data_IF_247775056851
#
_entry.id   IF_247775056851
#
_cell.length_a   1.000
_cell.length_b   1.000
_cell.length_c   1.000
_cell.angle_alpha   90.00
_cell.angle_beta   90.00
_cell.angle_gamma   90.00
#
_symmetry.space_group_name_H-M   'P 1'
#
loop_
_entity.id
_entity.type
_entity.pdbx_description
1 polymer ?
#
# COMPACT_ATOMS: atom_id res chain seq x y z
N UNK A 1 -49.90 29.30 18.89
CA UNK A 1 -48.63 29.14 19.43
C UNK A 1 -48.45 27.95 20.09
N UNK A 2 -49.04 26.72 20.19
CA UNK A 2 -48.66 25.38 20.88
C UNK A 2 -48.36 24.58 19.68
N UNK A 3 -48.96 24.45 18.45
CA UNK A 3 -48.50 23.73 17.36
C UNK A 3 -47.16 23.84 16.19
N UNK A 4 -46.75 24.58 16.48
CA UNK A 4 -45.05 24.90 15.67
C UNK A 4 -44.19 24.52 16.70
N UNK A 5 -44.28 24.56 18.38
CA UNK A 5 -43.16 23.87 18.75
C UNK A 5 -42.71 22.73 18.79
N UNK A 6 -43.83 21.79 18.59
CA UNK A 6 -43.76 20.25 18.18
C UNK A 6 -43.72 20.01 16.97
N UNK A 7 -43.70 20.60 16.29
CA UNK A 7 -43.33 20.16 14.98
C UNK A 7 -41.59 20.33 14.48
N UNK A 8 -41.15 21.51 15.64
CA UNK A 8 -39.93 21.95 15.36
C UNK A 8 -38.57 20.53 16.44
N UNK A 9 -39.81 20.28 17.59
CA UNK A 9 -39.03 19.10 18.35
C UNK A 9 -38.94 17.48 17.77
N UNK A 10 -40.14 17.30 16.95
CA UNK A 10 -40.01 16.29 15.99
C UNK A 10 -38.77 16.43 14.98
N UNK A 11 -38.49 17.39 14.06
CA UNK A 11 -37.88 18.06 13.44
C UNK A 11 -35.83 17.49 13.86
N UNK A 12 -36.09 18.05 15.19
CA UNK A 12 -34.48 17.60 15.41
C UNK A 12 -34.15 16.91 16.98
N UNK A 13 -35.60 16.26 16.94
CA UNK A 13 -35.18 14.52 18.03
C UNK A 13 -34.96 13.78 16.97
N UNK A 14 -35.58 13.35 15.95
CA UNK A 14 -35.55 12.14 14.71
C UNK A 14 -33.89 12.39 14.91
N UNK A 15 -32.44 12.41 15.58
CA UNK A 15 -31.13 12.12 14.90
C UNK A 15 -30.85 10.83 15.52
N UNK A 16 -31.55 9.71 14.66
CA UNK A 16 -30.94 8.42 14.55
C UNK A 16 -30.39 8.29 13.26
N UNK A 17 -28.89 8.22 13.48
CA UNK A 17 -28.19 7.20 12.08
C UNK A 17 -28.20 7.45 10.84
N UNK A 18 -28.18 8.43 10.43
CA UNK A 18 -27.65 8.58 9.18
C UNK A 18 -26.52 9.46 8.99
N UNK A 19 -25.18 9.35 10.13
CA UNK A 19 -23.77 9.07 9.91
C UNK A 19 -23.60 7.43 9.52
N UNK A 20 -23.99 7.28 7.98
CA UNK A 20 -23.46 6.80 6.96
C UNK A 20 -21.57 6.79 7.59
N UNK A 21 -20.96 5.88 8.07
CA UNK A 21 -19.94 6.06 8.15
C UNK A 21 -19.00 5.97 6.99
N UNK A 22 -18.66 7.34 6.48
CA UNK A 22 -17.93 7.38 4.98
C UNK A 22 -16.67 6.74 5.60
N UNK A 23 -17.05 5.39 4.81
CA UNK A 23 -16.27 4.23 4.86
C UNK A 23 -15.06 5.12 3.89
N UNK A 24 -13.88 5.13 4.76
CA UNK A 24 -12.24 5.57 4.60
C UNK A 24 -12.18 4.48 3.24
N UNK A 25 -11.57 5.03 2.13
CA UNK A 25 -10.97 3.99 0.90
C UNK A 25 -9.82 3.34 1.55
N UNK A 26 -9.47 2.44 1.48
CA UNK A 26 -8.44 1.39 1.68
C UNK A 26 -7.46 1.55 0.71
N UNK A 27 -6.09 1.33 0.89
CA UNK A 27 -4.93 1.97 0.01
C UNK A 27 -4.81 1.13 -1.34
N UNK A 28 -5.47 0.23 -1.17
CA UNK A 28 -5.79 -0.70 -2.44
C UNK A 28 -6.59 -0.03 -3.29
N UNK A 29 -7.70 0.48 -2.71
CA UNK A 29 -8.99 0.49 -3.41
C UNK A 29 -8.50 2.04 -3.78
N UNK A 30 -7.83 3.04 -3.37
CA UNK A 30 -7.04 4.64 -3.90
C UNK A 30 -6.20 3.95 -4.88
N UNK A 31 -5.33 3.02 -4.96
CA UNK A 31 -4.39 2.52 -5.96
C UNK A 31 -5.63 1.68 -7.35
N UNK A 32 -6.29 1.34 -6.78
CA UNK A 32 -7.45 0.40 -7.72
C UNK A 32 -8.02 2.00 -8.90
N UNK A 33 -8.07 2.57 -8.18
CA UNK A 33 -9.06 3.77 -8.68
C UNK A 33 -7.87 4.58 -9.76
N UNK A 34 -6.81 5.05 -9.38
CA UNK A 34 -5.82 5.69 -9.95
C UNK A 34 -5.45 4.53 -11.60
N UNK A 35 -5.44 3.66 -11.19
CA UNK A 35 -4.99 2.55 -11.94
C UNK A 35 -6.32 2.34 -13.05
N UNK A 36 -7.60 2.52 -13.06
CA UNK A 36 -8.86 2.91 -13.92
C UNK A 36 -8.71 3.94 -14.44
N UNK A 37 -8.18 5.30 -13.39
CA UNK A 37 -7.75 6.14 -14.12
C UNK A 37 -6.95 6.36 -15.52
N UNK A 38 -5.94 5.42 -15.22
CA UNK A 38 -4.81 5.09 -16.30
C UNK A 38 -5.03 4.63 -17.09
N UNK A 39 -5.69 3.35 -16.66
CA UNK A 39 -6.22 2.58 -18.42
C UNK A 39 -7.18 2.94 -18.68
N UNK A 40 -7.99 4.39 -18.41
CA UNK A 40 -9.27 4.86 -19.30
C UNK A 40 -8.25 5.83 -19.93
N UNK A 41 -7.63 6.50 -19.58
CA UNK A 41 -6.72 7.65 -19.86
C UNK A 41 -6.16 7.29 -21.37
N UNK A 42 -5.14 6.01 -20.75
CA UNK A 42 -4.17 5.68 -22.24
C UNK A 42 -4.71 5.13 -23.57
N UNK A 43 -5.95 4.13 -22.71
CA UNK A 43 -6.93 3.38 -23.91
C UNK A 43 -7.60 4.28 -24.41
N UNK A 44 -8.19 5.35 -24.37
CA UNK A 44 -9.40 5.69 -25.05
C UNK A 44 -7.95 7.06 -25.98
N UNK A 45 -7.04 7.56 -24.98
CA UNK A 45 -6.17 8.22 -25.84
C UNK A 45 -5.61 7.29 -27.08
N UNK A 46 -5.44 6.21 -26.61
CA UNK A 46 -5.01 5.29 -27.85
C UNK A 46 -5.98 5.42 -29.19
N UNK A 47 -7.00 4.87 -28.70
CA UNK A 47 -8.15 4.93 -29.21
C UNK A 47 -8.46 5.92 -30.69
N UNK A 48 -8.36 7.10 -29.58
CA UNK A 48 -8.45 8.34 -30.39
C UNK A 48 -7.42 8.92 -31.51
N UNK A 49 -5.84 8.22 -30.80
CA UNK A 49 -5.37 8.43 -32.13
C UNK A 49 -5.17 7.54 -33.05
N UNK A 50 -5.11 6.07 -33.09
CA UNK A 50 -5.22 4.99 -33.73
C UNK A 50 -6.25 5.77 -34.96
N UNK A 51 -7.80 6.26 -34.34
CA UNK A 51 -8.35 6.45 -35.10
C UNK A 51 -8.65 7.68 -36.05
N UNK A 52 -7.49 8.70 -35.40
CA UNK A 52 -7.19 9.73 -36.76
C UNK A 52 -5.86 8.96 -37.48
N UNK A 53 -5.14 8.20 -37.07
CA UNK A 53 -4.13 7.44 -38.20
C UNK A 53 -4.87 6.60 -39.16
N UNK A 54 -5.91 5.91 -38.65
CA UNK A 54 -6.70 5.13 -39.72
C UNK A 54 -8.09 6.07 -40.85
N UNK A 55 -8.63 7.07 -40.58
CA UNK A 55 -8.95 8.13 -41.22
C UNK A 55 -8.22 8.88 -41.81
N UNK A 56 -6.81 9.30 -41.59
CA UNK A 56 -6.06 9.73 -42.64
C UNK A 56 -4.58 9.49 -42.26
N UNK A 57 -3.97 7.99 -43.37
CA UNK A 57 -3.50 7.30 -43.02
C UNK A 57 -1.63 8.38 -43.52
N UNK A 58 -2.02 9.66 -44.63
CA UNK A 58 -0.67 10.00 -44.95
C UNK A 58 -0.36 11.25 -43.34
N UNK A 59 -1.30 10.77 -42.53
CA UNK A 59 -0.89 12.16 -41.11
C UNK A 59 -1.01 13.44 -41.19
N UNK A 60 -1.37 13.85 -42.71
CA UNK A 60 -1.63 15.46 -42.52
C UNK A 60 -2.40 16.18 -41.54
N UNK A 61 -3.87 15.23 -41.60
CA UNK A 61 -4.85 15.79 -40.73
C UNK A 61 -4.29 15.71 -39.08
N UNK A 62 -3.04 15.10 -38.93
CA UNK A 62 -2.94 15.00 -37.56
C UNK A 62 -1.64 15.92 -37.56
N UNK A 63 -1.37 16.80 -38.40
CA UNK A 63 0.74 17.55 -38.75
C UNK A 63 1.38 16.30 -38.87
N UNK A 64 1.04 14.90 -38.79
CA UNK A 64 2.37 14.21 -38.49
C UNK A 64 2.92 13.31 -39.74
N UNK A 65 2.73 13.75 -40.83
CA UNK A 65 3.12 14.03 -41.98
C UNK A 65 4.68 13.77 -42.80
N UNK A 66 5.67 14.84 -41.67
CA UNK A 66 6.66 15.44 -41.48
C UNK A 66 7.40 14.09 -40.90
N UNK A 67 6.52 13.17 -40.23
CA UNK A 67 7.15 12.07 -39.37
C UNK A 67 7.72 10.51 -40.10
N UNK A 68 6.68 10.50 -41.25
CA UNK A 68 6.87 9.36 -41.49
C UNK A 68 8.09 8.84 -42.32
N UNK A 69 9.26 9.51 -42.70
CA UNK A 69 10.96 9.31 -43.16
C UNK A 69 11.19 8.84 -41.84
N UNK A 70 11.12 9.18 -40.31
CA UNK A 70 12.16 8.48 -39.63
C UNK A 70 11.32 7.31 -39.58
N UNK A 71 10.25 6.77 -39.98
CA UNK A 71 9.70 4.67 -39.77
C UNK A 71 11.03 4.25 -40.54
N UNK A 72 11.95 4.98 -41.67
CA UNK A 72 12.58 4.23 -42.59
C UNK A 72 13.73 3.14 -41.54
N UNK A 73 13.83 4.07 -39.94
CA UNK A 73 15.02 2.98 -39.01
C UNK A 73 14.36 1.83 -38.61
N UNK A 74 12.71 1.38 -39.01
CA UNK A 74 12.53 0.39 -38.23
C UNK A 74 12.77 -0.73 -39.93
N UNK A 75 12.72 -2.16 -38.74
CA UNK A 75 12.95 -3.30 -39.69
C UNK A 75 11.45 -3.23 -40.57
N UNK A 76 11.63 -3.59 -41.89
CA UNK A 76 10.24 -4.03 -42.65
C UNK A 76 9.73 -2.83 -42.86
N UNK A 77 10.36 -1.25 -42.79
CA UNK A 77 9.58 0.00 -43.06
C UNK A 77 9.29 -0.23 -44.36
N UNK A 78 9.65 -0.49 -45.82
CA UNK A 78 9.15 -0.65 -46.82
C UNK A 78 8.05 -1.25 -47.11
N UNK A 79 7.51 -1.95 -45.98
CA UNK A 79 6.16 -3.05 -46.11
C UNK A 79 5.15 -2.43 -45.55
N UNK A 80 5.57 -1.79 -44.05
CA UNK A 80 4.64 -1.89 -42.93
C UNK A 80 4.26 -0.11 -42.45
N UNK A 81 5.31 0.41 -43.33
CA UNK A 81 5.59 1.64 -42.52
C UNK A 81 5.55 2.89 -43.73
N UNK A 82 4.82 2.71 -44.88
CA UNK A 82 4.91 3.41 -45.90
C UNK A 82 3.55 4.57 -45.71
N UNK A 83 2.35 4.21 -44.68
CA UNK A 83 1.56 5.15 -43.66
C UNK A 83 1.30 5.14 -42.72
N UNK A 84 0.82 5.32 -42.10
CA UNK A 84 0.15 5.10 -40.62
C UNK A 84 -0.85 4.28 -40.49
N UNK A 85 -1.07 3.55 -41.39
CA UNK A 85 -2.10 2.43 -41.05
C UNK A 85 -1.51 1.43 -40.24
N UNK A 86 -0.93 0.61 -40.29
CA UNK A 86 0.12 -0.29 -39.30
C UNK A 86 0.20 0.04 -38.19
N UNK A 87 0.73 1.34 -38.21
CA UNK A 87 0.73 2.42 -36.64
C UNK A 87 -0.21 2.40 -36.09
N UNK A 88 -1.64 2.68 -36.57
CA UNK A 88 -2.62 3.07 -36.41
C UNK A 88 -3.23 1.42 -35.36
N UNK A 89 -3.28 0.76 -36.56
CA UNK A 89 -3.75 -0.94 -35.77
C UNK A 89 -2.82 -0.88 -34.98
N UNK A 90 -1.13 -0.92 -34.76
CA UNK A 90 -0.83 -1.56 -33.50
C UNK A 90 -0.85 -0.50 -32.48
N UNK A 91 -1.16 0.44 -32.76
CA UNK A 91 -1.65 1.47 -31.22
C UNK A 91 -2.80 0.73 -30.93
N UNK A 92 -4.09 0.92 -31.89
CA UNK A 92 -5.09 0.28 -31.13
C UNK A 92 -5.13 -0.96 -30.81
N UNK A 93 -4.35 -2.04 -30.69
CA UNK A 93 -4.21 -3.17 -30.27
C UNK A 93 -3.54 -3.20 -29.11
N UNK A 94 -2.59 -2.56 -29.01
CA UNK A 94 -1.23 -2.86 -27.88
C UNK A 94 -2.03 -1.66 -26.89
N UNK A 95 -2.31 -0.89 -27.33
CA UNK A 95 -2.34 0.36 -26.01
C UNK A 95 -3.92 0.95 -25.80
N UNK A 96 -4.49 0.32 -26.97
CA UNK A 96 -6.18 0.59 -26.92
C UNK A 96 -6.87 -0.39 -26.17
N UNK A 97 -6.99 -1.44 -27.12
CA UNK A 97 -7.72 -2.28 -26.38
C UNK A 97 -7.59 -3.20 -25.57
N UNK A 98 -6.39 -3.37 -25.04
CA UNK A 98 -5.43 -3.97 -24.08
C UNK A 98 -5.82 -3.16 -22.79
N UNK A 99 -5.24 -1.76 -22.76
CA UNK A 99 -5.82 -0.70 -21.81
C UNK A 99 -7.12 -0.95 -21.27
N UNK A 100 -8.04 -0.65 -22.24
CA UNK A 100 -9.60 -0.60 -22.19
C UNK A 100 -10.11 -1.99 -21.62
N UNK A 101 -9.79 -3.40 -21.74
CA UNK A 101 -9.82 -4.68 -21.10
C UNK A 101 -9.51 -4.50 -20.07
N UNK A 102 -8.25 -3.61 -19.74
CA UNK A 102 -7.60 -4.05 -18.09
C UNK A 102 -8.48 -3.02 -17.05
N UNK A 103 -8.94 -2.07 -17.97
CA UNK A 103 -10.01 -1.18 -16.86
C UNK A 103 -11.63 -1.92 -16.76
N UNK A 104 -12.09 -2.34 -17.82
CA UNK A 104 -13.12 -3.65 -17.54
C UNK A 104 -13.08 -4.40 -16.15
N UNK A 105 -12.00 -5.30 -16.43
CA UNK A 105 -11.41 -6.22 -15.29
C UNK A 105 -11.30 -5.99 -13.92
N UNK A 106 -10.80 -4.07 -14.06
CA UNK A 106 -10.73 -3.12 -12.47
C UNK A 106 -12.11 -2.84 -12.11
N UNK A 107 -13.08 -2.56 -12.84
CA UNK A 107 -14.27 -2.53 -12.98
C UNK A 107 -14.63 -3.75 -11.76
N UNK A 108 -15.00 -4.67 -12.73
CA UNK A 108 -15.05 -5.59 -11.86
C UNK A 108 -14.69 -6.77 -11.01
N UNK A 109 -13.69 -6.16 -10.59
CA UNK A 109 -12.68 -6.23 -9.39
C UNK A 109 -12.12 -7.70 -9.65
N UNK A 110 -11.87 -7.89 -10.98
CA UNK A 110 -10.59 -9.15 -10.85
C UNK A 110 -9.22 -8.97 -10.92
N UNK A 111 -8.63 -9.55 -10.36
CA UNK A 111 -7.11 -9.74 -9.86
C UNK A 111 -6.23 -9.76 -11.25
N UNK A 112 -6.71 -9.92 -12.34
CA UNK A 112 -5.60 -10.20 -13.39
C UNK A 112 -5.95 -8.65 -13.74
N UNK A 113 -6.92 -7.83 -13.46
CA UNK A 113 -7.14 -6.30 -13.83
C UNK A 113 -5.93 -5.83 -13.18
N UNK A 114 -5.60 -6.02 -12.29
CA UNK A 114 -4.26 -4.76 -11.59
C UNK A 114 -3.02 -5.40 -12.13
N UNK A 115 -2.48 -6.72 -12.41
CA UNK A 115 -1.96 -7.25 -12.59
C UNK A 115 -1.25 -6.74 -14.57
N UNK A 116 -2.77 -6.92 -15.44
CA UNK A 116 -2.61 -6.58 -16.65
C UNK A 116 -2.41 -4.83 -17.19
N UNK A 117 -3.34 -3.86 -15.67
CA UNK A 117 -3.03 -2.88 -15.63
C UNK A 117 -2.11 -2.53 -15.69
N UNK A 118 -0.94 -2.67 -14.65
CA UNK A 118 0.52 -2.45 -14.33
C UNK A 118 1.29 -3.14 -15.96
N UNK A 119 1.20 -4.19 -16.01
CA UNK A 119 2.15 -4.62 -17.58
C UNK A 119 1.92 -4.06 -18.69
N UNK A 120 0.25 -3.16 -19.04
CA UNK A 120 0.27 -2.22 -20.09
C UNK A 120 0.98 -1.24 -20.12
N UNK A 121 1.70 -0.42 -19.01
CA UNK A 121 2.19 0.53 -18.44
C UNK A 121 3.91 0.02 -19.04
N UNK A 122 3.82 -1.03 -19.03
CA UNK A 122 5.48 -1.46 -19.31
C UNK A 122 5.43 -1.33 -20.97
N UNK A 123 4.24 -1.72 -21.19
CA UNK A 123 3.92 -1.69 -22.90
C UNK A 123 4.04 -0.75 -23.56
N UNK A 124 3.36 0.22 -22.61
CA UNK A 124 3.46 2.13 -23.46
C UNK A 124 4.69 2.54 -23.00
N UNK A 125 5.61 1.94 -22.17
CA UNK A 125 6.90 2.58 -21.91
C UNK A 125 7.98 2.27 -23.19
N UNK A 126 7.67 0.62 -23.31
CA UNK A 126 8.26 -0.19 -24.69
C UNK A 126 7.98 0.85 -25.73
N UNK A 127 6.75 1.05 -26.14
CA UNK A 127 6.26 1.55 -27.35
C UNK A 127 6.44 2.96 -27.40
N UNK A 128 7.33 4.01 -26.14
CA UNK A 128 7.66 4.88 -26.47
C UNK A 128 9.29 4.99 -26.36
N UNK A 129 10.20 3.74 -26.13
CA UNK A 129 11.11 3.63 -26.44
C UNK A 129 11.68 3.01 -27.67
N UNK A 130 10.56 2.63 -28.55
CA UNK A 130 10.94 2.57 -30.23
C UNK A 130 10.68 3.91 -30.65
N UNK A 131 9.80 4.99 -30.00
CA UNK A 131 8.86 6.25 -30.67
C UNK A 131 10.70 7.28 -30.30
N UNK A 132 11.46 7.05 -29.01
CA UNK A 132 12.72 7.26 -29.01
C UNK A 132 13.60 6.98 -29.65
N UNK A 133 13.65 5.98 -30.83
CA UNK A 133 14.46 5.34 -31.23
C UNK A 133 14.62 5.45 -32.89
N UNK A 134 13.57 6.42 -33.22
CA UNK A 134 13.04 6.49 -34.81
C UNK A 134 13.07 8.01 -34.50
N UNK A 135 12.39 9.08 -33.81
CA UNK A 135 11.81 10.37 -33.79
C UNK A 135 13.37 11.30 -32.64
N UNK A 136 13.35 12.50 -33.14
CA UNK A 136 13.94 13.27 -32.13
C UNK A 136 13.81 13.00 -31.24
N UNK A 137 14.59 13.49 -29.96
CA UNK A 137 13.78 14.09 -28.70
C UNK A 137 12.48 14.77 -28.78
N UNK A 138 11.40 14.45 -28.15
CA UNK A 138 10.13 15.09 -28.18
C UNK A 138 9.29 14.65 -26.80
N UNK A 139 8.78 16.44 -26.46
CA UNK A 139 7.69 16.46 -25.35
C UNK A 139 6.45 15.45 -25.27
N UNK A 140 5.92 15.15 -26.30
CA UNK A 140 5.15 14.21 -26.34
C UNK A 140 5.33 12.79 -25.81
N UNK A 141 6.13 12.37 -26.65
CA UNK A 141 6.85 11.02 -26.54
C UNK A 141 7.55 10.91 -24.68
N UNK A 142 8.24 11.63 -24.07
CA UNK A 142 8.45 12.48 -22.73
C UNK A 142 7.45 11.85 -21.80
N UNK A 143 5.99 12.61 -21.89
CA UNK A 143 5.03 12.78 -21.31
C UNK A 143 4.28 11.59 -21.05
N UNK A 144 4.40 11.21 -22.41
CA UNK A 144 3.85 9.28 -22.57
C UNK A 144 4.31 8.62 -21.41
N UNK A 145 6.02 8.55 -22.03
CA UNK A 145 7.30 7.52 -21.13
C UNK A 145 6.46 7.95 -19.84
N UNK A 146 6.28 9.00 -19.12
CA UNK A 146 6.10 9.50 -17.92
C UNK A 146 4.24 8.37 -17.25
N UNK A 147 3.91 8.78 -18.34
CA UNK A 147 2.31 8.12 -17.98
C UNK A 147 2.48 6.33 -18.20
N UNK A 148 3.26 5.96 -18.82
CA UNK A 148 3.55 4.04 -18.62
C UNK A 148 4.14 4.27 -17.37
N UNK A 149 4.70 5.20 -16.92
CA UNK A 149 5.58 4.62 -15.94
C UNK A 149 5.00 5.32 -14.02
N UNK A 150 3.85 5.59 -14.21
CA UNK A 150 3.24 5.99 -13.18
C UNK A 150 2.36 5.04 -13.50
N UNK A 151 1.58 4.89 -14.75
CA UNK A 151 0.56 3.29 -14.44
C UNK A 151 1.25 2.16 -14.22
N UNK A 152 2.63 1.84 -14.71
CA UNK A 152 3.16 0.72 -13.83
C UNK A 152 3.35 0.84 -12.58
N UNK A 153 3.75 1.76 -11.73
CA UNK A 153 3.95 2.04 -10.55
C UNK A 153 2.85 2.00 -9.82
N UNK A 154 1.51 2.65 -10.25
CA UNK A 154 0.27 2.00 -9.73
C UNK A 154 -0.15 1.29 -9.30
N UNK A 155 -0.04 0.04 -10.83
CA UNK A 155 -0.27 -1.47 -11.40
C UNK A 155 0.41 -2.03 -9.79
N UNK A 156 1.56 -1.94 -9.71
CA UNK A 156 2.54 -2.40 -9.11
C UNK A 156 2.37 -2.38 -7.48
N UNK A 157 1.75 -0.84 -7.02
CA UNK A 157 1.26 -0.91 -5.61
C UNK A 157 -0.38 -1.61 -5.23
N UNK A 158 -0.95 -0.86 -6.35
CA UNK A 158 -1.98 -1.91 -6.15
C UNK A 158 -2.23 -3.44 -6.10
N UNK A 159 -1.00 -3.71 -6.61
CA UNK A 159 -0.71 -5.12 -6.49
C UNK A 159 -0.42 -5.77 -4.95
N UNK A 160 0.41 -4.83 -4.49
CA UNK A 160 1.11 -4.85 -2.64
C UNK A 160 -0.03 -4.71 -2.02
N UNK A 161 -0.69 -3.31 -2.22
CA UNK A 161 -1.64 -3.01 -1.37
C UNK A 161 -2.59 -4.36 -1.22
N UNK A 162 -3.22 -4.98 -1.93
CA UNK A 162 -4.15 -6.08 -2.77
C UNK A 162 -3.73 -6.88 -1.38
N UNK A 163 -2.15 -7.51 -1.36
CA UNK A 163 -1.61 -8.36 -0.89
C UNK A 163 -1.68 -8.36 0.74
N UNK A 164 -1.25 -6.47 1.20
CA UNK A 164 -1.40 -6.49 2.30
C UNK A 164 -2.92 -6.54 3.01
N UNK A 165 -3.78 -5.66 2.36
CA UNK A 165 -4.78 -6.03 3.14
C UNK A 165 -5.58 -7.42 2.89
N UNK A 166 -5.35 -8.37 2.64
CA UNK A 166 -5.85 -9.96 2.58
C UNK A 166 -4.71 -10.62 3.55
N UNK A 167 -4.45 -10.06 4.43
CA UNK A 167 -3.33 -11.12 5.52
C UNK A 167 -4.14 -10.88 6.41
N UNK A 168 -4.96 -12.23 6.72
CA UNK A 168 -5.41 -12.27 8.13
C UNK A 168 -4.70 -13.20 8.88
N UNK A 169 -4.43 -13.30 10.35
CA UNK A 169 -4.40 -13.78 11.33
C UNK A 169 -5.67 -14.30 11.71
N UNK A 170 -5.88 -15.40 11.72
CA UNK A 170 -6.57 -16.07 12.81
C UNK A 170 -6.32 -16.57 14.08
N UNK A 171 -6.87 -15.84 14.61
CA UNK A 171 -6.69 -16.53 16.59
C UNK A 171 -6.84 -17.83 16.43
N UNK A 172 -7.66 -18.32 16.06
CA UNK A 172 -7.98 -20.16 16.17
C UNK A 172 -6.88 -21.26 15.54
N UNK A 173 -5.79 -20.42 14.97
CA UNK A 173 -4.86 -21.29 14.88
C UNK A 173 -3.81 -21.30 15.99
N UNK A 174 -3.63 -20.72 17.00
CA UNK A 174 -3.19 -20.33 18.07
C UNK A 174 -3.55 -21.13 19.48
N UNK A 175 -4.20 -22.06 19.50
CA UNK A 175 -4.38 -22.65 20.96
C UNK A 175 -3.93 -22.76 21.94
N UNK A 176 -2.96 -22.30 22.08
CA UNK A 176 -2.15 -22.23 23.29
C UNK A 176 -2.04 -20.94 24.17
N UNK A 177 -2.10 -20.17 23.13
CA UNK A 177 -2.45 -18.77 23.76
C UNK A 177 -3.16 -18.38 25.22
N UNK A 178 -2.49 -17.91 26.45
CA UNK A 178 -2.90 -17.51 27.65
C UNK A 178 -3.28 -18.57 28.79
N UNK A 179 -2.47 -19.71 28.40
CA UNK A 179 -2.51 -21.36 29.33
C UNK A 179 -1.20 -20.62 30.36
N UNK A 180 0.16 -19.55 29.95
CA UNK A 180 0.67 -19.60 30.77
C UNK A 180 0.45 -17.72 31.57
N UNK A 181 -0.31 -17.58 32.66
CA UNK A 181 -0.41 -16.67 33.54
C UNK A 181 0.38 -15.53 33.62
N UNK A 182 1.79 -15.82 33.87
CA UNK A 182 2.96 -15.23 34.35
C UNK A 182 3.94 -14.33 32.99
N UNK A 183 3.67 -15.09 31.70
CA UNK A 183 4.13 -14.28 30.87
C UNK A 183 2.84 -13.51 29.59
N UNK A 184 3.23 -12.34 29.50
CA UNK A 184 2.49 -11.54 28.36
C UNK A 184 3.28 -11.29 26.66
N UNK A 185 2.74 -10.85 25.55
CA UNK A 185 2.89 -10.77 24.50
C UNK A 185 2.53 -9.85 24.22
N UNK A 186 2.90 -8.54 24.53
CA UNK A 186 2.30 -6.89 24.10
C UNK A 186 2.73 -6.65 22.32
N UNK A 187 2.05 -6.51 21.29
CA UNK A 187 2.07 -5.90 20.49
C UNK A 187 1.23 -4.39 19.88
N UNK A 188 1.82 -4.26 18.38
CA UNK A 188 1.17 -3.49 17.42
C UNK A 188 1.69 -3.44 16.73
N UNK A 189 0.59 -3.92 15.78
CA UNK A 189 0.31 -3.94 14.24
C UNK A 189 -0.85 -3.49 13.46
N UNK A 190 -0.27 -3.06 12.40
CA UNK A 190 -0.67 -1.60 11.10
C UNK A 190 -1.80 -2.74 10.44
N UNK A 191 -0.78 -3.88 9.69
CA UNK A 191 -0.75 -4.46 8.57
C UNK A 191 -1.12 -6.40 8.88
N UNK A 192 -0.72 -6.80 10.24
CA UNK A 192 -1.15 -7.76 10.89
C UNK A 192 0.21 -8.78 11.03
N UNK A 193 1.42 -8.55 10.33
CA UNK A 193 2.80 -8.84 10.08
C UNK A 193 2.89 -9.29 11.59
N UNK A 194 3.23 -7.88 12.07
CA UNK A 194 3.36 -8.45 14.00
C UNK A 194 2.48 -9.14 14.52
N UNK A 195 1.64 -8.96 14.23
CA UNK A 195 0.36 -9.69 15.17
C UNK A 195 0.40 -11.33 14.56
N UNK A 196 0.96 -11.67 13.75
CA UNK A 196 1.41 -13.21 13.20
C UNK A 196 2.56 -13.31 14.29
N UNK A 197 3.31 -12.66 14.30
CA UNK A 197 4.51 -12.87 15.07
C UNK A 197 4.63 -12.89 16.50
N UNK A 198 2.96 -11.98 16.96
CA UNK A 198 2.90 -12.04 18.28
C UNK A 198 2.44 -13.21 18.73
N UNK A 199 1.21 -13.49 17.54
CA UNK A 199 0.25 -14.72 18.15
C UNK A 199 1.43 -15.79 17.81
N UNK A 200 2.34 -16.18 17.03
CA UNK A 200 3.39 -17.49 17.34
C UNK A 200 3.92 -17.78 18.62
N UNK A 201 4.76 -16.20 19.17
CA UNK A 201 5.36 -16.31 20.33
C UNK A 201 4.71 -16.35 21.61
N UNK A 202 3.32 -15.78 21.58
CA UNK A 202 2.28 -16.00 22.29
C UNK A 202 2.15 -17.65 22.76
N UNK A 203 1.09 -18.41 21.58
CA UNK A 203 1.36 -19.80 21.45
C UNK A 203 2.44 -20.56 21.79
N UNK A 204 3.49 -20.61 21.66
CA UNK A 204 5.01 -20.96 21.51
C UNK A 204 4.72 -21.23 23.33
N UNK A 205 4.62 -19.36 24.14
CA UNK A 205 5.12 -19.71 25.47
C UNK A 205 4.11 -20.08 26.44
N UNK A 206 2.54 -19.58 25.89
CA UNK A 206 1.69 -19.92 26.60
C UNK A 206 0.94 -18.99 26.98
N UNK A 207 1.95 -17.37 26.52
CA UNK A 207 1.35 -16.32 27.31
C UNK A 207 0.39 -15.98 26.73
N UNK A 208 -0.33 -14.63 27.63
CA UNK A 208 -1.37 -13.80 27.12
C UNK A 208 -1.18 -12.85 26.26
N UNK A 209 -1.92 -12.18 25.78
CA UNK A 209 -1.54 -11.34 24.77
C UNK A 209 -2.46 -9.85 24.40
N UNK A 210 -1.86 -8.89 24.68
CA UNK A 210 -2.22 -7.49 24.48
C UNK A 210 -1.69 -6.49 23.32
N UNK A 211 -3.13 -6.33 22.67
CA UNK A 211 -2.83 -5.29 21.44
C UNK A 211 -2.59 -3.42 21.66
N UNK A 212 -1.37 -3.27 21.71
CA UNK A 212 -1.43 -1.62 21.56
C UNK A 212 -2.57 -1.20 20.72
N UNK A 213 -3.77 -0.18 21.40
CA UNK A 213 -4.45 0.35 20.43
C UNK A 213 -4.22 2.06 20.51
N UNK A 214 -3.68 2.31 19.20
CA UNK A 214 -3.77 3.98 19.18
C UNK A 214 -4.77 4.66 19.15
N UNK A 215 -4.54 5.76 19.87
CA UNK A 215 -6.46 6.76 19.66
C UNK A 215 -5.84 7.84 18.54
N UNK A 216 -5.01 8.06 17.80
CA UNK A 216 -4.50 8.42 16.29
C UNK A 216 -5.11 7.67 15.45
N UNK A 217 -5.25 8.05 13.73
CA UNK A 217 -5.54 7.09 13.15
C UNK A 217 -4.30 6.53 12.17
N UNK A 218 -4.40 4.83 11.99
CA UNK A 218 -3.57 4.47 11.71
C UNK A 218 -3.46 3.69 10.54
N UNK A 219 -4.88 3.62 10.12
CA UNK A 219 -5.28 2.97 8.55
C UNK A 219 -5.49 3.93 7.42
N UNK A 220 -5.53 3.19 6.03
CA UNK A 220 -5.85 3.33 5.00
C UNK A 220 -4.43 4.07 4.54
N UNK A 221 -4.83 5.33 3.77
CA UNK A 221 -3.84 6.21 2.81
C UNK A 221 -2.96 7.42 4.04
N UNK A 222 -4.01 8.25 4.65
CA UNK A 222 -3.51 9.05 5.60
C UNK A 222 -2.82 8.45 6.92
N UNK A 223 -3.74 7.35 7.47
CA UNK A 223 -2.91 6.49 8.65
C UNK A 223 -1.47 6.32 7.90
N UNK A 224 -1.02 5.95 6.84
CA UNK A 224 0.11 5.55 6.10
C UNK A 224 0.88 6.29 6.33
N UNK A 225 0.56 7.96 6.03
CA UNK A 225 1.22 8.89 5.96
C UNK A 225 1.97 9.42 7.35
N UNK A 226 0.45 9.59 8.31
CA UNK A 226 0.65 10.25 9.28
C UNK A 226 1.34 9.36 10.55
N UNK A 227 1.40 7.69 10.55
CA UNK A 227 2.42 6.84 11.13
C UNK A 227 3.64 7.41 10.87
N UNK A 228 3.85 7.57 9.53
CA UNK A 228 5.31 7.82 8.53
C UNK A 228 5.89 8.81 9.17
N UNK A 229 5.05 10.53 9.30
CA UNK A 229 5.55 11.05 10.26
C UNK A 229 5.89 11.30 11.43
N UNK A 230 5.19 10.29 12.70
CA UNK A 230 5.38 10.63 13.84
C UNK A 230 7.07 9.50 13.85
N UNK A 231 7.49 8.35 12.52
CA UNK A 231 8.39 7.58 12.90
C UNK A 231 9.26 8.70 12.57
N UNK A 232 9.39 9.42 11.57
CA UNK A 232 10.38 10.59 11.14
C UNK A 232 10.85 11.14 11.91
N UNK A 233 9.75 11.81 12.92
CA UNK A 233 10.27 12.83 13.83
C UNK A 233 10.66 12.18 15.33
N UNK A 234 10.76 10.82 15.54
CA UNK A 234 10.55 9.94 16.76
C UNK A 234 9.69 10.55 17.36
N UNK A 235 8.76 10.93 17.37
CA UNK A 235 7.51 10.93 18.10
C UNK A 235 7.11 9.78 18.61
N UNK A 236 6.67 9.67 20.34
CA UNK A 236 5.65 9.14 20.86
C UNK A 236 4.25 9.37 20.35
N UNK A 237 3.35 8.65 19.30
CA UNK A 237 1.89 8.29 19.40
C UNK A 237 0.91 8.11 20.49
N UNK A 238 0.05 8.65 20.66
CA UNK A 238 -0.87 8.75 21.61
C UNK A 238 -1.78 7.26 21.82
N UNK A 239 -1.65 6.62 22.41
CA UNK A 239 -2.52 5.12 22.93
C UNK A 239 -2.91 5.26 24.03
N UNK A 240 -4.56 4.19 23.55
CA UNK A 240 -5.38 3.64 25.36
C UNK A 240 -4.49 3.77 26.09
N UNK A 241 -5.51 3.31 27.35
CA UNK A 241 -5.15 3.71 28.79
C UNK A 241 -4.50 1.90 28.69
N UNK A 242 -3.10 1.64 29.14
CA UNK A 242 -2.79 0.18 29.15
C UNK A 242 -3.93 -0.35 30.10
N UNK A 243 -4.61 -1.24 29.86
CA UNK A 243 -5.74 -1.99 30.92
C UNK A 243 -5.34 -3.10 31.83
N UNK A 244 -4.08 -3.64 31.55
CA UNK A 244 -3.35 -4.60 32.23
C UNK A 244 -2.32 -4.33 33.45
N UNK A 245 -2.53 -4.86 34.35
CA UNK A 245 -0.88 -4.42 35.23
C UNK A 245 -0.18 -5.42 34.83
N UNK A 246 1.01 -4.99 34.41
CA UNK A 246 2.31 -5.11 33.54
C UNK A 246 2.90 -5.64 35.04
N UNK A 247 3.20 -5.55 35.64
CA UNK A 247 3.85 -5.52 37.14
C UNK A 247 3.45 -7.06 37.46
N UNK A 248 2.08 -7.53 37.52
CA UNK A 248 2.07 -9.06 37.46
C UNK A 248 2.70 -10.07 36.26
N UNK A 249 3.08 -9.62 35.37
CA UNK A 249 4.12 -10.66 34.56
C UNK A 249 5.58 -10.85 35.20
N UNK A 250 6.04 -12.04 35.17
CA UNK A 250 7.44 -12.12 35.18
C UNK A 250 8.31 -11.95 34.25
N UNK A 251 7.72 -11.99 32.82
CA UNK A 251 8.11 -11.88 31.60
C UNK A 251 7.32 -11.34 30.44
N UNK A 252 7.75 -10.69 29.70
CA UNK A 252 7.22 -9.49 28.59
C UNK A 252 7.60 -9.56 27.59
N UNK A 253 7.30 -10.22 26.24
CA UNK A 253 7.30 -10.07 25.00
C UNK A 253 6.92 -8.94 24.21
N UNK A 254 8.08 -7.76 23.93
CA UNK A 254 7.28 -6.72 23.48
C UNK A 254 7.34 -6.36 21.23
N UNK A 255 6.35 -6.87 21.03
CA UNK A 255 6.34 -7.19 19.52
C UNK A 255 6.10 -5.78 18.50
N UNK A 256 6.88 -5.38 17.77
CA UNK A 256 7.00 -3.73 17.43
C UNK A 256 7.33 -4.04 15.57
N UNK A 257 6.30 -3.47 14.68
CA UNK A 257 7.03 -2.80 13.40
C UNK A 257 8.29 -1.59 13.69
N UNK A 258 8.80 -1.75 12.67
CA UNK A 258 9.95 -0.77 12.45
C UNK A 258 9.12 -0.09 11.78
N UNK A 259 9.26 1.75 11.42
CA UNK A 259 8.71 2.71 11.01
C UNK A 259 9.97 3.68 10.77
N UNK A 260 10.37 3.86 9.50
CA UNK A 260 11.28 4.99 9.21
C UNK A 260 12.44 4.76 9.47
N UNK A 261 13.34 3.80 9.69
CA UNK A 261 14.47 3.14 10.28
C UNK A 261 14.42 3.17 12.06
N UNK A 262 13.32 3.01 12.82
CA UNK A 262 13.11 3.76 14.24
C UNK A 262 11.98 2.69 15.13
N UNK A 263 11.87 2.63 16.14
CA UNK A 263 10.82 2.37 16.92
C UNK A 263 9.64 2.52 16.41
N UNK A 264 8.39 1.75 16.48
CA UNK A 264 7.23 2.30 15.68
C UNK A 264 6.65 3.25 16.95
N UNK A 265 6.02 4.24 16.64
CA UNK A 265 5.60 5.55 17.33
C UNK A 265 4.82 5.47 18.99
N UNK A 266 3.54 4.28 18.35
CA UNK A 266 2.80 3.70 19.28
C UNK A 266 3.24 2.82 20.45
N UNK A 267 4.35 1.88 20.29
CA UNK A 267 5.23 1.18 21.04
C UNK A 267 6.29 1.87 21.63
N UNK A 268 6.83 3.23 21.14
CA UNK A 268 7.56 4.15 21.84
C UNK A 268 6.65 4.60 22.92
N UNK A 269 5.28 5.07 23.05
CA UNK A 269 4.44 5.92 23.94
C UNK A 269 4.26 4.43 25.08
N UNK A 270 4.04 3.01 24.25
CA UNK A 270 3.90 2.23 25.51
C UNK A 270 4.83 1.87 26.18
N UNK A 271 6.49 2.03 25.71
CA UNK A 271 7.55 1.87 26.73
C UNK A 271 7.69 2.81 27.36
N UNK A 272 7.00 4.39 27.26
CA UNK A 272 7.48 5.06 27.69
C UNK A 272 6.42 5.01 29.34
N UNK A 273 4.95 4.65 29.01
CA UNK A 273 4.11 4.59 29.88
C UNK A 273 4.38 3.25 30.86
N UNK A 274 5.17 2.33 30.44
CA UNK A 274 5.81 0.87 30.91
C UNK A 274 6.60 1.25 31.82
N UNK A 275 7.42 2.34 32.06
CA UNK A 275 8.84 2.61 32.56
C UNK A 275 8.88 2.07 34.00
N UNK A 276 9.82 0.81 34.19
CA UNK A 276 9.77 0.61 35.74
C UNK A 276 8.94 -0.29 36.12
N UNK A 277 7.54 -0.70 35.27
CA UNK A 277 6.63 -1.96 35.45
C UNK A 277 7.07 -3.22 35.04
N UNK A 278 7.99 -3.40 34.21
CA UNK A 278 8.42 -4.73 33.11
C UNK A 278 9.66 -5.16 33.67
N UNK A 279 9.55 -6.66 34.81
CA UNK A 279 10.60 -7.59 35.51
C UNK A 279 12.03 -7.65 34.20
N UNK A 280 11.18 -7.89 33.34
CA UNK A 280 12.26 -8.86 32.16
C UNK A 280 11.32 -8.93 30.95
N UNK A 281 12.34 -8.40 30.20
CA UNK A 281 11.60 -7.95 28.74
C UNK A 281 12.52 -8.79 27.25
N UNK A 282 11.89 -9.57 26.46
CA UNK A 282 12.11 -9.90 25.06
C UNK A 282 11.55 -8.71 24.02
N UNK A 283 12.43 -8.84 22.80
CA UNK A 283 11.74 -7.99 21.53
C UNK A 283 11.63 -8.95 20.52
N UNK A 284 10.60 -8.48 19.67
CA UNK A 284 10.06 -9.33 18.24
C UNK A 284 10.34 -7.99 17.10
N UNK A 285 11.01 -7.70 16.46
CA UNK A 285 10.80 -6.56 15.44
C UNK A 285 10.85 -7.10 14.04
N UNK A 286 9.60 -6.59 13.26
CA UNK A 286 9.31 -7.08 12.06
C UNK A 286 9.22 -5.74 10.98
N UNK A 287 9.54 -5.97 9.70
CA UNK A 287 10.08 -5.14 9.16
C UNK A 287 10.35 -5.31 7.71
N UNK A 288 10.73 -4.40 6.69
CA UNK A 288 10.64 -4.61 5.35
C UNK A 288 12.26 -4.54 4.87
N UNK A 289 13.10 -4.20 5.23
CA UNK A 289 14.56 -4.26 5.33
C UNK A 289 16.02 -5.01 5.85
N UNK A 290 17.00 -5.11 5.77
CA UNK A 290 17.18 -6.19 6.15
C UNK A 290 18.46 -5.87 7.09
N UNK A 291 18.50 -4.39 7.82
CA UNK A 291 18.65 -4.23 9.24
C UNK A 291 18.25 -5.15 10.59
N UNK A 292 18.72 -5.75 11.85
CA UNK A 292 18.99 -6.24 12.93
C UNK A 292 17.80 -5.41 13.60
N UNK A 293 17.95 -3.74 13.76
CA UNK A 293 17.55 -2.74 14.78
C UNK A 293 17.81 -2.48 15.91
N UNK A 294 18.96 -3.30 16.22
CA UNK A 294 19.97 -2.97 18.26
C UNK A 294 19.18 -1.45 18.42
N UNK A 295 19.30 -0.66 17.60
CA UNK A 295 19.21 0.68 17.66
C UNK A 295 17.53 1.03 18.22
N UNK A 296 16.51 0.13 17.82
CA UNK A 296 15.31 0.39 18.19
C UNK A 296 15.18 -0.47 19.86
N UNK A 297 15.91 -1.42 19.81
CA UNK A 297 15.69 -2.45 20.94
C UNK A 297 16.92 -1.56 21.89
N UNK A 298 17.62 -0.53 22.07
CA UNK A 298 18.36 0.11 22.76
C UNK A 298 17.68 1.08 23.60
N UNK A 299 16.89 1.85 22.53
CA UNK A 299 15.50 2.70 22.64
C UNK A 299 14.49 1.99 23.51
N UNK A 300 13.82 0.94 23.00
CA UNK A 300 13.56 -0.14 24.24
C UNK A 300 13.69 -0.02 25.61
N UNK A 301 15.06 -0.08 25.58
CA UNK A 301 15.39 -0.61 27.15
C UNK A 301 15.57 0.65 27.80
N UNK A 302 16.19 1.70 27.13
CA UNK A 302 16.34 2.95 28.06
C UNK A 302 15.35 3.88 28.63
N UNK A 303 14.15 3.41 27.54
CA UNK A 303 12.48 3.88 27.85
C UNK A 303 11.84 3.19 29.31
N UNK A 304 11.77 1.87 28.63
CA UNK A 304 11.49 0.60 30.06
C UNK A 304 12.46 0.63 31.20
N UNK A 305 13.47 0.98 31.21
CA UNK A 305 14.47 1.17 32.67
C UNK A 305 14.79 -0.12 32.66
N UNK A 306 14.69 -0.84 31.55
CA UNK A 306 15.06 -2.86 31.93
C UNK A 306 15.10 -3.16 30.60
N UNK A 307 16.44 -3.55 30.39
CA UNK A 307 17.42 -4.86 29.58
C UNK A 307 16.77 -5.24 29.14
N UNK A 308 16.65 -6.03 27.47
CA UNK A 308 16.26 -7.12 27.03
C UNK A 308 17.18 -8.37 27.29
N UNK A 309 16.61 -9.65 27.09
CA UNK A 309 17.09 -10.71 27.49
C UNK A 309 17.06 -11.33 25.96
N UNK A 310 16.46 -11.13 24.86
CA UNK A 310 16.44 -11.46 23.74
C UNK A 310 15.67 -10.52 22.66
N UNK A 311 16.48 -10.92 21.36
CA UNK A 311 16.24 -9.84 20.50
C UNK A 311 15.97 -10.71 19.23
N UNK A 312 14.81 -10.95 18.45
CA UNK A 312 14.57 -11.32 17.34
C UNK A 312 14.39 -10.19 16.45
N UNK A 313 14.94 -10.30 15.20
CA UNK A 313 14.40 -9.45 13.93
C UNK A 313 13.87 -9.78 12.56
N UNK A 314 12.68 -9.65 11.72
CA UNK A 314 12.33 -10.37 11.37
C UNK A 314 11.89 -9.51 10.14
N UNK A 315 12.76 -9.98 9.02
CA UNK A 315 12.52 -8.94 7.44
C UNK A 315 10.98 -9.86 6.96
N UNK A 316 9.97 -8.89 6.49
CA UNK A 316 8.85 -9.78 6.34
C UNK A 316 8.33 -9.13 4.88
N UNK A 317 8.08 -9.80 3.53
CA UNK A 317 8.02 -9.26 2.45
C UNK A 317 6.31 -9.93 1.85
N UNK A 318 5.58 -9.47 2.35
CA UNK A 318 3.94 -9.24 2.03
C UNK A 318 3.87 -10.95 2.89
N UNK A 319 4.15 -10.85 4.02
CA UNK A 319 3.95 -12.37 5.04
C UNK A 319 4.50 -13.10 4.64
N UNK A 320 5.45 -13.22 4.31
CA UNK A 320 7.17 -14.03 3.91
C UNK A 320 8.01 -13.53 5.09
N UNK A 321 8.32 -14.32 5.62
CA UNK A 321 9.36 -13.76 7.04
C UNK A 321 10.78 -14.11 7.09
N UNK A 322 11.89 -13.63 6.93
CA UNK A 322 12.97 -14.49 7.30
C UNK A 322 13.70 -13.94 8.81
N UNK A 323 13.86 -14.22 9.23
CA UNK A 323 14.75 -13.95 10.78
C UNK A 323 16.43 -13.51 9.72
N UNK A 324 16.88 -12.32 10.83
CA UNK A 324 17.20 -11.36 10.21
C UNK A 324 18.90 -11.86 11.94
N UNK A 325 19.58 -12.66 11.72
CA UNK A 325 20.94 -13.32 12.50
C UNK A 325 21.85 -12.37 12.57
#
# INVERSE_FOLDING_TARGET
MRLFGAILWTIFSGGDSLTKKIKIPSRFEHARRWLIFWTLFIGVGAVCGAAGMLIDPTGKAMGMDSMLPYFEKLPFSEILFQDYVFSGISLLIVNGFSNLTAAALLFFRKKSGIILGGVFGVTLMLWICIQFYMFPFNFMSTIYFIFGAAQAATGYAAWIFKKQESFIVDPADYPDIGKNPARLVVFFSRLGYVKQKAFEEANRTGAKIYEIKSTERTEGTLGFWWCGRFGMHRWAMPIEDISVDLSSFEHITICSPIWVFSLAAPVRAFCAAAAGKIKSADYILVHHTGGRYENAAAEMDKLLKTEHTCLKSYKCHTGKFKEIK
#
